data_IF_703576365723
#
_entry.id   IF_703576365723
#
_cell.length_a   1.000
_cell.length_b   1.000
_cell.length_c   1.000
_cell.angle_alpha   90.00
_cell.angle_beta   90.00
_cell.angle_gamma   90.00
#
_symmetry.space_group_name_H-M   'P 1'
#
loop_
_entity.id
_entity.type
_entity.pdbx_description
1 polymer ?
#
# COMPACT_ATOMS: atom_id res chain seq x y z
N UNK A 1 23.04 1.41 15.94
CA UNK A 1 22.16 0.41 14.82
C UNK A 1 22.61 1.05 13.51
N UNK A 2 22.51 -0.09 12.73
CA UNK A 2 22.47 0.14 11.06
C UNK A 2 21.61 0.60 10.56
N UNK A 3 21.30 1.83 9.69
CA UNK A 3 20.14 1.99 9.34
C UNK A 3 20.65 2.98 7.83
N UNK A 4 19.02 3.00 7.34
CA UNK A 4 19.37 3.41 5.86
C UNK A 4 18.89 5.29 6.06
N UNK A 5 19.68 6.34 6.15
CA UNK A 5 19.51 7.47 6.50
C UNK A 5 19.51 8.53 5.65
N UNK A 6 18.49 9.10 4.95
CA UNK A 6 18.28 10.36 4.36
C UNK A 6 18.44 11.68 4.95
N UNK A 7 19.44 12.42 3.74
CA UNK A 7 19.90 13.62 4.79
C UNK A 7 19.27 14.35 3.98
N UNK A 8 18.60 14.33 2.26
CA UNK A 8 18.04 15.31 1.18
C UNK A 8 17.74 14.20 0.23
N UNK A 9 16.71 14.38 -0.55
CA UNK A 9 16.23 13.75 -1.55
C UNK A 9 17.34 13.26 -2.21
N UNK A 10 17.31 12.48 -2.67
CA UNK A 10 18.63 11.34 -3.09
C UNK A 10 19.95 11.24 -2.88
N UNK A 11 19.83 11.62 -1.80
CA UNK A 11 21.14 11.85 -0.90
C UNK A 11 20.96 10.40 0.15
N UNK A 12 21.36 9.71 0.22
CA UNK A 12 21.09 8.43 1.53
C UNK A 12 22.37 7.47 1.74
N UNK A 13 22.89 7.01 3.50
CA UNK A 13 23.55 6.63 3.49
C UNK A 13 22.98 5.01 4.19
N UNK A 14 23.91 3.83 4.10
CA UNK A 14 23.78 3.21 5.31
C UNK A 14 25.00 3.03 6.06
N UNK A 15 24.47 3.77 7.34
CA UNK A 15 25.29 4.20 8.46
C UNK A 15 25.14 3.49 9.91
N UNK A 16 25.98 3.95 10.27
CA UNK A 16 25.50 3.98 12.20
C UNK A 16 24.93 5.09 12.70
N UNK A 17 24.16 4.56 13.56
CA UNK A 17 23.11 5.61 14.25
C UNK A 17 22.82 4.90 15.72
N UNK A 18 22.59 6.40 16.70
CA UNK A 18 22.23 5.74 17.81
C UNK A 18 21.23 5.00 17.69
N UNK A 19 21.10 4.03 18.60
CA UNK A 19 19.33 3.29 18.84
C UNK A 19 18.59 4.14 19.64
N UNK A 20 17.10 3.84 18.99
CA UNK A 20 16.28 5.19 19.86
C UNK A 20 16.31 5.11 20.95
N UNK A 21 16.02 5.95 21.70
CA UNK A 21 15.42 5.70 23.28
C UNK A 21 13.83 5.71 23.54
N UNK A 22 13.47 4.93 23.90
CA UNK A 22 12.36 4.66 24.67
C UNK A 22 11.65 5.55 25.31
N UNK A 23 10.07 6.15 25.47
CA UNK A 23 9.83 7.13 26.29
C UNK A 23 8.83 5.63 26.90
N UNK A 24 7.79 6.15 28.11
CA UNK A 24 7.35 5.32 29.06
C UNK A 24 6.09 4.75 28.37
N UNK A 25 5.76 5.28 26.79
CA UNK A 25 4.36 4.57 26.40
C UNK A 25 4.59 3.69 24.93
N UNK A 26 6.52 4.24 24.17
CA UNK A 26 6.74 3.32 23.98
C UNK A 26 7.60 1.91 23.93
N UNK A 27 7.69 1.33 22.42
CA UNK A 27 8.08 0.30 22.55
C UNK A 27 9.32 0.15 21.23
N UNK A 28 10.30 -0.69 21.72
CA UNK A 28 11.51 -1.38 20.68
C UNK A 28 11.28 -2.07 20.21
N UNK A 29 11.12 -2.12 18.74
CA UNK A 29 11.16 -3.57 18.05
C UNK A 29 12.43 -3.19 17.31
N UNK A 30 12.99 -4.99 17.72
CA UNK A 30 14.01 -5.36 16.42
C UNK A 30 13.50 -5.70 15.29
N UNK A 31 13.36 -4.97 13.84
CA UNK A 31 12.90 -5.51 12.91
C UNK A 31 13.62 -6.59 12.28
N UNK A 32 12.56 -7.31 11.54
CA UNK A 32 12.99 -8.94 10.99
C UNK A 32 12.91 -8.38 9.37
N UNK A 33 11.64 -7.81 8.87
CA UNK A 33 11.62 -7.18 7.77
C UNK A 33 10.60 -6.12 7.27
N UNK A 34 10.92 -5.38 6.31
CA UNK A 34 10.38 -3.95 5.97
C UNK A 34 10.05 -3.98 4.48
N UNK A 35 9.12 -3.80 4.23
CA UNK A 35 8.35 -4.06 2.79
C UNK A 35 9.05 -2.27 2.31
N UNK A 36 8.95 -2.31 0.52
CA UNK A 36 9.64 -1.25 0.02
C UNK A 36 8.18 -0.86 -0.44
N UNK A 37 8.05 0.54 -0.83
CA UNK A 37 6.57 0.73 -1.52
C UNK A 37 6.60 1.86 -2.29
N UNK A 38 5.84 2.08 -3.70
CA UNK A 38 5.70 3.10 -3.94
C UNK A 38 6.12 4.38 -3.44
N UNK A 39 5.37 5.04 -2.18
CA UNK A 39 5.81 5.80 -1.44
C UNK A 39 7.37 6.00 -0.64
N UNK A 40 8.23 4.98 -0.93
CA UNK A 40 10.08 5.13 -0.61
C UNK A 40 10.60 5.70 -2.03
N UNK A 41 10.04 5.61 -2.89
CA UNK A 41 10.70 5.74 -4.06
C UNK A 41 9.90 7.23 -4.47
N UNK A 42 9.09 8.23 -4.02
CA UNK A 42 8.49 9.36 -4.10
C UNK A 42 8.99 10.05 -2.72
N UNK A 43 9.48 9.52 -1.48
CA UNK A 43 10.26 9.91 -0.58
C UNK A 43 11.85 10.17 -1.29
N UNK A 44 12.06 9.31 -1.79
CA UNK A 44 13.61 9.28 -2.59
C UNK A 44 13.56 10.40 -3.26
N UNK A 45 12.42 10.84 -4.34
CA UNK A 45 12.59 12.00 -5.28
C UNK A 45 12.10 13.41 -4.54
N UNK A 46 11.94 13.50 -2.84
CA UNK A 46 11.83 14.38 -2.04
C UNK A 46 10.16 14.87 -2.12
N UNK A 47 9.45 14.12 -3.01
CA UNK A 47 7.92 13.81 -2.46
C UNK A 47 7.09 13.74 -1.57
N UNK A 48 5.92 13.78 -0.93
CA UNK A 48 5.23 13.44 0.16
C UNK A 48 6.28 14.23 1.35
N UNK A 49 6.44 15.09 1.30
CA UNK A 49 7.16 16.48 2.62
C UNK A 49 7.82 16.02 3.37
N UNK A 50 8.95 14.45 3.45
CA UNK A 50 9.28 13.86 4.10
C UNK A 50 10.36 15.25 4.58
N UNK A 51 10.85 14.83 6.51
CA UNK A 51 11.43 16.09 6.98
C UNK A 51 12.74 15.06 7.17
N UNK A 52 13.41 15.59 7.04
CA UNK A 52 15.26 15.35 6.20
C UNK A 52 15.85 15.60 8.04
N UNK A 53 16.84 15.05 8.27
CA UNK A 53 17.13 13.64 8.51
C UNK A 53 16.07 12.80 8.68
N UNK A 54 15.69 11.49 7.64
CA UNK A 54 14.85 10.64 7.81
C UNK A 54 15.46 9.21 7.43
N UNK A 55 15.03 8.16 8.38
CA UNK A 55 15.10 6.83 8.18
C UNK A 55 13.42 6.45 7.16
N UNK A 56 13.33 5.37 6.46
CA UNK A 56 11.90 5.74 5.49
C UNK A 56 11.97 4.02 6.09
N UNK A 57 10.78 3.27 5.42
CA UNK A 57 9.76 2.69 5.55
C UNK A 57 8.55 2.49 6.37
N UNK A 58 8.00 2.06 6.43
CA UNK A 58 6.13 1.95 6.96
C UNK A 58 5.97 1.03 6.52
N UNK A 59 6.49 0.02 6.34
CA UNK A 59 5.64 -1.81 6.33
C UNK A 59 6.30 -2.72 7.21
N UNK A 60 6.51 -2.24 8.07
CA UNK A 60 7.71 -3.07 8.95
C UNK A 60 6.89 -4.38 10.14
N UNK A 61 7.84 -5.48 10.36
CA UNK A 61 7.36 -6.31 11.27
C UNK A 61 8.87 -6.34 12.45
N UNK A 62 8.57 -6.88 13.13
CA UNK A 62 9.83 -7.37 13.96
C UNK A 62 9.49 -8.11 15.15
N UNK A 63 10.26 -7.90 16.14
CA UNK A 63 9.93 -8.59 17.56
C UNK A 63 10.67 -7.06 18.93
N UNK A 64 9.44 -7.09 19.54
CA UNK A 64 9.94 -6.26 21.00
C UNK A 64 10.71 -6.49 21.89
N UNK A 65 12.30 -5.53 21.59
CA UNK A 65 12.84 -6.12 22.56
C UNK A 65 13.10 -5.52 23.93
N UNK A 66 12.22 -3.86 23.81
CA UNK A 66 12.09 -3.95 25.26
C UNK A 66 10.78 -2.54 25.23
N UNK A 67 10.18 -2.63 26.23
CA UNK A 67 8.91 -1.98 26.55
C UNK A 67 9.08 -0.41 27.68
N UNK A 68 8.29 0.09 27.38
CA UNK A 68 8.37 1.32 27.85
C UNK A 68 7.52 0.97 29.38
N UNK A 69 8.16 1.88 30.64
CA UNK A 69 7.31 1.44 31.41
C UNK A 69 5.52 1.53 31.48
N UNK A 70 5.02 2.36 31.03
CA UNK A 70 3.38 2.37 31.01
C UNK A 70 3.30 1.10 30.06
N UNK A 71 3.76 0.66 29.48
CA UNK A 71 2.97 -0.63 28.26
C UNK A 71 2.91 -1.81 29.48
N UNK A 72 1.32 -2.17 29.35
CA UNK A 72 0.90 -3.23 30.22
C UNK A 72 0.80 -4.90 29.08
N UNK A 73 -0.05 -4.67 28.22
CA UNK A 73 -0.52 -5.39 27.42
C UNK A 73 0.39 -6.14 26.32
N UNK A 74 1.53 -5.47 26.03
CA UNK A 74 2.35 -6.58 25.31
C UNK A 74 4.01 -7.54 26.01
N UNK A 75 4.38 -8.24 25.43
CA UNK A 75 5.70 -8.63 26.25
C UNK A 75 6.57 -8.52 25.12
N UNK A 76 7.89 -8.59 25.63
CA UNK A 76 9.21 -8.56 25.03
C UNK A 76 9.62 -10.44 24.32
N UNK A 77 9.86 -10.32 22.92
CA UNK A 77 10.22 -11.32 22.23
C UNK A 77 8.84 -11.22 21.65
N UNK A 78 7.59 -10.73 21.78
CA UNK A 78 6.31 -10.47 21.19
C UNK A 78 6.89 -10.17 19.63
N UNK A 79 6.08 -10.93 18.37
CA UNK A 79 6.64 -10.57 17.26
C UNK A 79 5.05 -9.91 16.95
N UNK A 80 5.39 -8.97 16.17
CA UNK A 80 4.47 -7.73 15.86
C UNK A 80 4.73 -7.04 14.67
N UNK A 81 3.31 -6.62 13.80
CA UNK A 81 3.61 -5.57 12.94
C UNK A 81 3.42 -3.96 13.57
N UNK A 82 3.98 -2.86 13.05
CA UNK A 82 3.55 -1.66 13.23
C UNK A 82 2.66 -0.94 12.45
N UNK A 83 1.46 -0.42 12.94
CA UNK A 83 0.85 0.81 12.28
C UNK A 83 1.21 2.04 11.67
N UNK A 84 1.99 2.21 10.98
CA UNK A 84 2.56 3.48 10.84
C UNK A 84 2.10 4.54 10.85
N UNK A 85 0.98 4.98 10.65
CA UNK A 85 -0.05 6.43 10.69
C UNK A 85 -0.55 7.36 11.99
N UNK A 86 -0.35 8.21 12.33
CA UNK A 86 -0.81 8.69 13.70
C UNK A 86 -1.36 9.83 13.54
N UNK A 87 -2.37 10.24 14.03
CA UNK A 87 -3.62 10.84 14.24
C UNK A 87 -3.29 12.11 15.36
N UNK A 88 -3.32 13.50 15.40
CA UNK A 88 -3.08 14.18 16.86
C UNK A 88 -4.61 14.14 17.42
N UNK A 89 -5.60 13.67 17.72
CA UNK A 89 -6.93 13.20 18.29
C UNK A 89 -7.35 14.86 18.64
N UNK A 90 -6.96 15.93 18.18
CA UNK A 90 -7.50 17.27 18.81
C UNK A 90 -7.99 18.34 17.70
N UNK A 91 -7.65 18.11 16.52
CA UNK A 91 -7.45 18.64 15.45
C UNK A 91 -9.16 18.58 14.85
N UNK A 92 -9.67 19.34 13.86
CA UNK A 92 -10.95 19.59 13.58
C UNK A 92 -11.36 18.52 12.71
N UNK A 93 -10.72 17.82 11.86
CA UNK A 93 -10.79 16.35 11.54
C UNK A 93 -11.31 15.11 12.87
N UNK A 94 -9.89 15.53 13.66
CA UNK A 94 -9.88 14.39 14.44
C UNK A 94 -11.29 14.12 15.92
N UNK A 95 -11.67 15.58 15.95
CA UNK A 95 -12.59 15.77 17.41
C UNK A 95 -13.98 15.56 16.35
N UNK A 96 -14.54 14.63 15.39
CA UNK A 96 -15.33 14.14 14.09
C UNK A 96 -15.36 12.89 14.03
N UNK A 97 -14.45 12.16 14.71
CA UNK A 97 -13.94 10.79 14.40
C UNK A 97 -12.86 10.59 13.31
N UNK A 98 -12.43 11.71 11.98
CA UNK A 98 -12.04 11.18 10.97
C UNK A 98 -10.33 11.51 10.89
N UNK A 99 -10.08 10.76 11.71
CA UNK A 99 -8.77 10.46 12.19
C UNK A 99 -7.62 10.55 10.86
N UNK A 100 -8.07 9.98 10.19
CA UNK A 100 -6.94 10.03 8.49
C UNK A 100 -6.89 10.97 8.18
N UNK A 101 -7.82 12.13 7.79
CA UNK A 101 -7.89 13.72 7.82
C UNK A 101 -7.10 14.50 8.70
N UNK A 102 -6.32 13.98 9.68
CA UNK A 102 -6.08 14.74 10.46
C UNK A 102 -4.70 16.04 10.31
N UNK A 103 -5.38 17.08 10.62
CA UNK A 103 -3.98 18.42 9.98
C UNK A 103 -2.63 18.04 10.61
N UNK A 104 -2.40 17.34 11.60
CA UNK A 104 -0.66 17.37 11.88
C UNK A 104 -0.77 15.82 11.58
N UNK A 105 -1.24 14.67 10.23
CA UNK A 105 -1.04 12.97 10.12
C UNK A 105 0.20 13.01 10.19
N UNK A 106 1.15 11.83 11.08
CA UNK A 106 2.43 11.51 11.14
C UNK A 106 2.09 10.39 10.47
N UNK A 107 3.76 9.73 9.97
CA UNK A 107 3.77 8.56 9.57
C UNK A 107 5.05 8.37 10.10
N UNK A 108 5.47 6.83 10.39
CA UNK A 108 6.80 6.38 10.30
C UNK A 108 6.92 5.66 9.63
N UNK A 109 8.17 6.09 9.31
CA UNK A 109 9.13 5.73 7.68
C UNK A 109 8.72 7.13 6.62
N UNK A 110 7.81 7.80 6.76
CA UNK A 110 7.41 8.95 5.55
C UNK A 110 7.78 10.23 6.59
N UNK A 111 7.38 10.67 7.43
CA UNK A 111 7.15 12.03 8.53
C UNK A 111 8.52 11.34 9.44
N UNK A 112 8.34 10.53 10.49
CA UNK A 112 9.06 10.09 11.31
C UNK A 112 9.87 9.13 11.00
N UNK A 113 10.93 8.66 11.91
CA UNK A 113 11.64 7.23 11.33
C UNK A 113 10.87 6.24 11.14
N UNK A 114 11.67 5.64 10.31
CA UNK A 114 10.71 3.80 10.33
C UNK A 114 11.45 2.96 10.01
N UNK A 115 11.19 2.27 9.58
CA UNK A 115 11.41 0.18 9.49
C UNK A 115 12.74 0.01 8.78
N UNK A 116 13.40 1.06 8.34
CA UNK A 116 14.83 0.59 7.38
C UNK A 116 15.56 0.94 8.28
N UNK A 117 16.00 0.24 9.32
CA UNK A 117 17.01 0.21 9.85
C UNK A 117 17.14 -1.00 11.04
N UNK A 118 17.64 -1.41 12.12
CA UNK A 118 17.69 -2.22 12.88
C UNK A 118 16.80 -2.83 14.10
N UNK A 119 16.43 -1.57 14.77
CA UNK A 119 15.72 -1.19 15.72
C UNK A 119 14.31 0.28 15.01
N UNK A 120 13.34 0.45 15.68
CA UNK A 120 12.27 1.50 15.65
C UNK A 120 11.82 1.30 16.93
N UNK A 121 11.70 2.57 17.68
CA UNK A 121 10.58 3.06 18.36
C UNK A 121 9.30 3.47 18.19
N UNK A 122 8.56 3.03 18.58
CA UNK A 122 6.78 3.02 17.92
C UNK A 122 6.24 3.14 19.23
N UNK A 123 5.38 3.88 18.77
CA UNK A 123 3.96 3.72 20.35
C UNK A 123 3.54 2.92 20.36
N UNK A 124 3.06 2.35 21.93
CA UNK A 124 2.65 0.88 22.04
C UNK A 124 1.50 0.44 21.42
N UNK A 125 0.15 1.50 21.75
CA UNK A 125 -0.85 1.58 21.00
C UNK A 125 -1.01 1.70 19.40
N UNK A 126 0.25 1.67 18.53
CA UNK A 126 0.31 1.18 17.09
C UNK A 126 0.60 -0.25 17.04
N UNK A 127 1.31 -0.87 17.97
CA UNK A 127 1.85 -2.45 17.38
C UNK A 127 0.62 -3.39 18.05
N UNK A 128 0.39 -4.12 16.74
CA UNK A 128 -0.64 -5.23 17.26
C UNK A 128 0.62 -6.55 16.82
N UNK A 129 0.13 -7.40 17.72
CA UNK A 129 0.68 -9.02 17.71
C UNK A 129 0.02 -9.57 16.63
N UNK A 130 1.40 -10.40 15.78
CA UNK A 130 1.08 -11.65 15.00
C UNK A 130 1.42 -12.67 15.72
N UNK A 131 0.00 -13.61 14.97
CA UNK A 131 0.18 -15.14 15.24
C UNK A 131 1.12 -15.93 14.32
N UNK A 132 0.65 -16.75 13.36
CA UNK A 132 1.53 -17.76 12.64
C UNK A 132 2.12 -17.12 11.23
N UNK A 133 1.49 -15.82 10.88
CA UNK A 133 2.42 -14.88 9.41
C UNK A 133 3.93 -14.94 10.00
N UNK A 134 4.69 -15.35 8.73
CA UNK A 134 6.26 -15.31 8.63
C UNK A 134 6.46 -14.01 8.45
N UNK A 135 7.64 -13.14 8.67
CA UNK A 135 8.24 -11.65 8.55
C UNK A 135 7.78 -11.28 7.00
N UNK A 136 8.20 -12.24 6.19
CA UNK A 136 7.63 -12.46 4.58
C UNK A 136 6.14 -11.66 4.18
N UNK A 137 5.32 -12.61 5.03
CA UNK A 137 4.09 -12.35 5.02
C UNK A 137 3.46 -11.02 5.83
N UNK A 138 4.09 -10.82 6.83
CA UNK A 138 3.64 -10.06 7.67
C UNK A 138 3.96 -8.20 7.43
N UNK A 139 5.20 -8.23 6.39
CA UNK A 139 5.34 -6.75 5.61
C UNK A 139 3.98 -6.27 4.78
N UNK A 140 2.98 -7.66 4.29
CA UNK A 140 1.91 -7.30 3.75
C UNK A 140 0.40 -6.95 4.50
N UNK A 141 0.93 -6.57 5.64
CA UNK A 141 0.03 -6.42 6.82
C UNK A 141 -0.36 -4.78 6.18
N UNK A 142 0.30 -3.75 6.30
CA UNK A 142 0.34 -2.48 5.76
C UNK A 142 -0.50 -1.87 4.52
N UNK A 143 0.41 -2.39 3.13
CA UNK A 143 -0.73 -2.46 2.02
C UNK A 143 -1.92 -3.33 2.32
N UNK A 144 -2.52 -4.49 2.92
CA UNK A 144 -3.34 -4.87 2.79
C UNK A 144 -4.78 -4.25 4.05
N UNK A 145 -4.30 -3.63 4.52
CA UNK A 145 -5.01 -2.44 5.72
C UNK A 145 -5.27 -1.51 4.45
N UNK A 146 -4.30 -0.78 3.93
CA UNK A 146 -4.62 -0.32 2.66
C UNK A 146 -5.88 -0.49 2.01
N UNK A 147 -5.48 -1.37 1.16
CA UNK A 147 -6.68 -2.06 0.04
C UNK A 147 -7.77 -2.55 0.99
N UNK A 148 -7.94 -2.87 2.19
CA UNK A 148 -9.24 -2.54 3.20
C UNK A 148 -9.47 -1.47 3.28
N UNK A 149 -9.18 -0.44 3.15
CA UNK A 149 -9.94 0.93 3.40
C UNK A 149 -10.00 1.38 2.12
N UNK A 150 -9.28 1.41 0.97
CA UNK A 150 -9.61 1.27 -0.27
C UNK A 150 -10.95 0.53 -0.80
N UNK A 151 -11.28 -0.50 -0.07
CA UNK A 151 -12.79 -1.37 -0.17
C UNK A 151 -13.56 -0.39 0.15
N UNK A 152 -13.60 -0.18 1.43
CA UNK A 152 -14.76 0.77 2.55
C UNK A 152 -14.65 1.92 1.69
N UNK A 153 -13.91 2.75 1.48
CA UNK A 153 -13.89 4.29 0.13
C UNK A 153 -15.10 3.51 -1.04
N UNK A 154 -14.71 2.34 -1.47
CA UNK A 154 -15.22 2.11 -2.87
C UNK A 154 -16.72 1.78 -2.67
N UNK A 155 -17.58 1.06 -1.13
CA UNK A 155 -18.59 0.57 -1.31
C UNK A 155 -19.47 -0.16 -2.05
N UNK A 156 -18.45 -1.33 -2.54
CA UNK A 156 -19.14 -1.73 -3.93
C UNK A 156 -20.15 -2.82 -3.82
N UNK A 157 -21.16 -2.52 -4.52
CA UNK A 157 -22.26 -3.69 -4.13
C UNK A 157 -21.99 -4.90 -5.07
N UNK A 158 -22.14 -6.03 -3.98
CA UNK A 158 -21.86 -7.55 -4.63
C UNK A 158 -22.54 -8.21 -5.86
N UNK A 159 -21.91 -8.67 -6.67
CA UNK A 159 -22.46 -9.15 -7.86
C UNK A 159 -22.27 -8.19 -9.06
N UNK A 160 -21.84 -7.23 -8.71
CA UNK A 160 -21.13 -5.92 -9.83
C UNK A 160 -19.89 -6.76 -10.77
N UNK A 161 -19.97 -6.19 -11.89
CA UNK A 161 -18.88 -6.16 -12.81
C UNK A 161 -17.80 -4.86 -11.90
N UNK A 162 -16.52 -5.38 -12.03
CA UNK A 162 -15.52 -4.47 -11.85
C UNK A 162 -14.13 -4.81 -12.70
N UNK A 163 -13.48 -3.73 -12.77
CA UNK A 163 -12.46 -3.62 -13.56
C UNK A 163 -11.19 -3.44 -12.45
N UNK A 164 -10.78 -4.05 -12.35
CA UNK A 164 -8.94 -3.17 -11.87
C UNK A 164 -7.79 -3.05 -12.67
N UNK A 165 -7.22 -1.77 -12.68
CA UNK A 165 -6.02 -1.70 -13.48
C UNK A 165 -4.97 -1.61 -12.38
N UNK A 166 -4.27 -2.22 -12.94
CA UNK A 166 -2.60 -2.39 -12.28
C UNK A 166 -2.48 -3.82 -11.39
N UNK A 167 -1.79 -4.83 -11.40
CA UNK A 167 -1.34 -5.82 -10.40
C UNK A 167 -0.27 -5.60 -9.90
N UNK A 168 0.49 -4.60 -9.31
CA UNK A 168 1.20 -4.64 -8.45
C UNK A 168 0.98 -5.08 -6.67
N UNK A 169 1.94 -4.95 -6.25
CA UNK A 169 1.53 -5.77 -4.66
C UNK A 169 -0.27 -5.31 -4.29
N UNK A 170 -0.15 -4.18 -4.06
CA UNK A 170 -1.65 -3.78 -3.93
C UNK A 170 -2.85 -3.92 -4.70
N UNK A 171 -2.66 -4.30 -5.88
CA UNK A 171 -3.49 -4.67 -6.73
C UNK A 171 -3.32 -6.18 -6.73
N UNK A 172 -2.98 -7.25 -6.88
CA UNK A 172 -3.09 -8.46 -5.98
C UNK A 172 -3.74 -8.25 -4.60
N UNK A 173 -3.49 -7.62 -4.02
CA UNK A 173 -4.71 -7.43 -2.18
C UNK A 173 -5.97 -7.58 -3.09
N UNK A 174 -6.23 -5.87 -3.51
CA UNK A 174 -6.97 -5.67 -3.83
C UNK A 174 -8.28 -6.27 -4.64
N UNK A 175 -7.73 -7.47 -6.00
CA UNK A 175 -8.25 -8.00 -6.61
C UNK A 175 -9.02 -9.54 -5.66
N UNK A 176 -8.10 -10.09 -4.65
CA UNK A 176 -8.34 -10.79 -4.12
C UNK A 176 -9.53 -9.96 -2.98
N UNK A 177 -9.43 -8.96 -2.62
CA UNK A 177 -10.48 -8.05 -1.41
C UNK A 177 -11.79 -7.96 -2.65
N UNK A 178 -11.90 -7.48 -3.60
CA UNK A 178 -12.72 -7.44 -4.58
C UNK A 178 -13.66 -8.83 -4.46
N UNK A 179 -13.06 -9.97 -4.86
CA UNK A 179 -13.71 -10.98 -4.57
C UNK A 179 -14.46 -11.34 -3.59
N UNK A 180 -13.98 -11.46 -2.76
CA UNK A 180 -14.01 -11.31 -1.11
C UNK A 180 -15.54 -10.73 -0.82
N UNK A 181 -15.28 -9.43 -1.49
CA UNK A 181 -16.34 -8.56 -1.39
C UNK A 181 -17.73 -8.47 -2.49
N UNK A 182 -17.55 -9.76 -2.91
CA UNK A 182 -18.79 -9.98 -4.30
C UNK A 182 -18.69 -9.96 -5.39
N UNK A 183 -17.92 -9.18 -5.67
CA UNK A 183 -17.29 -8.38 -7.47
C UNK A 183 -17.88 -9.89 -8.03
N UNK A 184 -19.04 -10.09 -8.72
CA UNK A 184 -19.69 -10.81 -9.87
C UNK A 184 -18.67 -11.36 -10.94
N UNK A 185 -17.93 -10.39 -11.61
CA UNK A 185 -17.02 -10.30 -12.55
C UNK A 185 -16.25 -9.76 -12.23
N UNK A 186 -14.82 -9.86 -12.00
CA UNK A 186 -13.24 -9.31 -12.08
C UNK A 186 -12.42 -9.30 -13.13
N UNK A 187 -12.66 -8.34 -13.78
CA UNK A 187 -11.46 -8.48 -15.01
C UNK A 187 -10.10 -7.46 -14.47
N UNK A 188 -9.48 -7.94 -14.77
CA UNK A 188 -7.29 -7.11 -14.02
C UNK A 188 -6.87 -6.90 -15.43
N UNK A 189 -6.76 -5.45 -15.84
CA UNK A 189 -5.76 -4.99 -16.84
C UNK A 189 -4.72 -4.53 -16.36
N UNK A 190 -3.63 -4.90 -16.96
CA UNK A 190 -2.09 -4.93 -16.79
C UNK A 190 -0.96 -5.05 -17.63
N UNK A 191 0.43 -4.88 -17.76
CA UNK A 191 1.49 -5.44 -18.80
C UNK A 191 1.29 -6.65 -18.77
N UNK A 192 1.59 -7.55 -19.49
CA UNK A 192 1.92 -9.39 -19.53
C UNK A 192 2.78 -9.36 -18.69
N UNK A 193 2.97 -10.84 -18.10
CA UNK A 193 3.89 -10.95 -17.32
C UNK A 193 3.36 -11.42 -15.81
N UNK A 194 4.86 -12.07 -15.31
CA UNK A 194 4.60 -12.91 -13.97
C UNK A 194 3.25 -12.26 -13.09
N UNK A 195 3.28 -10.51 -13.05
CA UNK A 195 2.47 -10.01 -12.00
C UNK A 195 1.04 -10.30 -12.29
N UNK A 196 0.62 -10.60 -13.45
CA UNK A 196 -0.20 -10.52 -14.09
C UNK A 196 -0.97 -12.06 -14.35
N UNK A 197 -0.21 -12.96 -14.80
CA UNK A 197 -0.65 -14.43 -14.00
C UNK A 197 -0.72 -14.32 -12.84
N UNK A 198 0.11 -14.06 -11.69
CA UNK A 198 -0.31 -14.13 -10.92
C UNK A 198 -1.76 -13.72 -9.84
N UNK A 199 -2.25 -12.76 -10.07
CA UNK A 199 -3.63 -11.93 -9.97
C UNK A 199 -4.56 -12.82 -11.09
N UNK A 200 -4.36 -13.47 -11.75
CA UNK A 200 -5.74 -14.48 -12.86
C UNK A 200 -5.27 -15.75 -11.72
N UNK A 201 -3.82 -16.31 -11.38
CA UNK A 201 -4.61 -17.80 -10.66
C UNK A 201 -4.90 -16.85 -9.38
N UNK A 202 -4.54 -16.17 -8.19
CA UNK A 202 -5.47 -15.59 -7.13
C UNK A 202 -6.89 -15.02 -7.56
N UNK A 203 -7.23 -14.48 -7.93
CA UNK A 203 -8.55 -14.03 -8.06
C UNK A 203 -9.64 -13.42 -9.31
N UNK A 204 -8.79 -13.15 -10.33
CA UNK A 204 -9.21 -12.42 -11.53
C UNK A 204 -9.84 -13.42 -11.88
N UNK A 205 -11.63 -13.02 -12.23
CA UNK A 205 -12.04 -14.04 -13.66
C UNK A 205 -11.61 -14.20 -15.04
N UNK A 206 -10.75 -13.09 -15.53
CA UNK A 206 -10.26 -12.57 -16.44
C UNK A 206 -9.11 -11.76 -16.93
N UNK A 207 -8.01 -11.76 -17.39
CA UNK A 207 -7.10 -10.61 -17.55
C UNK A 207 -7.06 -10.53 -18.65
N UNK A 208 -6.40 -9.04 -19.03
CA UNK A 208 -6.27 -8.41 -20.31
C UNK A 208 -4.73 -7.93 -20.01
N UNK A 209 -3.99 -7.81 -21.68
CA UNK A 209 -2.69 -7.72 -21.20
C UNK A 209 -2.57 -6.55 -22.18
N UNK A 210 -2.12 -5.15 -20.97
CA UNK A 210 -2.23 -3.74 -21.95
C UNK A 210 -0.63 -3.75 -22.49
N UNK A 211 -0.93 -3.76 -23.64
CA UNK A 211 0.46 -3.18 -24.50
C UNK A 211 0.28 -1.13 -24.47
N UNK A 212 1.99 -1.20 -24.19
CA UNK A 212 1.85 0.24 -24.18
C UNK A 212 2.28 1.00 -25.23
N UNK A 213 2.20 -0.04 -26.49
CA UNK A 213 2.35 -0.05 -27.53
C UNK A 213 1.27 0.28 -28.92
N UNK A 214 0.32 -0.21 -28.23
CA UNK A 214 -0.36 -0.61 -29.42
C UNK A 214 -2.00 -0.26 -27.76
N UNK A 215 -2.66 1.04 -27.56
CA UNK A 215 -3.38 1.18 -26.74
C UNK A 215 -5.21 0.33 -27.22
N UNK A 216 -5.05 0.70 -28.39
CA UNK A 216 -6.45 0.22 -29.16
C UNK A 216 -6.78 -1.45 -28.70
N UNK A 217 -5.10 -2.03 -28.50
CA UNK A 217 -5.97 -3.43 -28.26
C UNK A 217 -6.76 -3.84 -27.40
N UNK A 218 -5.89 -3.45 -26.38
CA UNK A 218 -6.61 -3.54 -24.79
C UNK A 218 -7.95 -2.71 -24.55
N UNK A 219 -8.04 -1.74 -25.24
CA UNK A 219 -9.47 -1.04 -25.36
C UNK A 219 -10.27 -1.65 -25.90
N UNK A 220 -10.02 -2.45 -26.98
CA UNK A 220 -11.39 -2.80 -27.72
C UNK A 220 -11.41 -4.10 -26.89
N UNK A 221 -10.17 -4.66 -26.44
CA UNK A 221 -10.71 -5.82 -26.11
C UNK A 221 -11.70 -6.12 -24.35
N UNK A 222 -11.56 -4.41 -23.75
CA UNK A 222 -12.42 -4.17 -22.57
C UNK A 222 -13.74 -3.96 -23.01
N UNK A 223 -14.02 -3.41 -23.96
CA UNK A 223 -15.36 -2.85 -24.67
C UNK A 223 -15.90 -4.31 -25.50
N UNK A 224 -15.40 -5.51 -25.82
CA UNK A 224 -15.81 -6.98 -26.51
C UNK A 224 -16.63 -7.22 -25.07
N UNK A 225 -15.20 -7.40 -23.95
CA UNK A 225 -15.76 -8.27 -22.82
C UNK A 225 -17.23 -7.03 -21.91
N UNK A 226 -17.06 -5.87 -21.77
CA UNK A 226 -18.40 -5.37 -21.43
C UNK A 226 -18.49 -4.02 -22.04
N UNK A 227 -19.44 -4.36 -23.53
CA UNK A 227 -20.05 -3.41 -24.21
C UNK A 227 -21.11 -2.11 -23.45
N UNK A 228 -21.46 -2.54 -22.54
CA UNK A 228 -21.95 -1.26 -21.38
C UNK A 228 -21.05 -0.88 -20.46
N UNK A 229 -19.62 -1.24 -20.17
CA UNK A 229 -19.09 -0.23 -19.32
C UNK A 229 -18.94 -1.49 -18.24
N UNK A 230 -18.15 -1.13 -17.26
CA UNK A 230 -17.77 -1.52 -15.78
C UNK A 230 -18.75 -1.03 -14.55
N UNK A 231 -19.42 -1.32 -13.08
CA UNK A 231 -19.46 -0.75 -12.22
C UNK A 231 -19.10 -0.03 -11.79
N UNK A 232 -17.58 -0.76 -11.35
CA UNK A 232 -16.69 -0.23 -10.53
C UNK A 232 -15.16 0.02 -11.39
N UNK A 233 -14.68 0.87 -11.65
CA UNK A 233 -13.18 0.48 -11.52
C UNK A 233 -12.35 0.95 -10.68
N UNK A 234 -11.29 0.57 -10.48
CA UNK A 234 -10.16 0.70 -9.25
C UNK A 234 -8.68 1.08 -10.41
N UNK A 235 -8.65 1.73 -10.37
CA UNK A 235 -6.98 2.48 -10.72
C UNK A 235 -6.13 2.86 -9.36
N UNK A 236 -5.35 1.01 -9.82
CA UNK A 236 -4.68 1.07 -8.81
C UNK A 236 -2.72 1.06 -9.51
N UNK A 237 -2.65 1.75 -10.60
CA UNK A 237 -1.14 1.96 -11.38
C UNK A 237 -0.69 2.76 -10.41
N UNK A 238 -1.10 4.22 -10.59
CA UNK A 238 -0.62 5.52 -10.00
C UNK A 238 0.16 6.08 -11.30
N UNK A 239 -0.28 5.79 -12.88
CA UNK A 239 -0.85 6.82 -13.66
C UNK A 239 -1.55 7.04 -14.33
N UNK A 240 -1.17 8.61 -14.86
CA UNK A 240 -2.48 9.86 -15.16
C UNK A 240 -2.88 9.29 -16.54
N UNK A 241 -1.67 9.15 -17.21
CA UNK A 241 -2.43 8.25 -18.64
C UNK A 241 -3.32 7.16 -18.70
N UNK A 242 -3.25 6.08 -17.40
CA UNK A 242 -4.27 4.95 -17.39
C UNK A 242 -5.29 5.14 -16.18
N UNK A 243 -5.03 6.49 -15.88
CA UNK A 243 -5.98 7.38 -15.24
C UNK A 243 -7.53 7.77 -15.93
N UNK A 244 -6.41 8.57 -16.72
CA UNK A 244 -7.33 9.67 -18.34
C UNK A 244 -8.01 8.47 -18.97
N UNK A 245 -7.74 7.22 -19.36
CA UNK A 245 -8.49 6.42 -19.85
C UNK A 245 -9.18 5.52 -19.16
N UNK A 246 -9.40 5.69 -18.15
CA UNK A 246 -10.37 4.48 -17.06
C UNK A 246 -11.93 5.11 -17.58
N UNK A 247 -12.14 6.26 -17.63
CA UNK A 247 -13.58 6.72 -17.49
C UNK A 247 -14.35 6.20 -19.04
N UNK A 248 -13.75 5.90 -20.04
CA UNK A 248 -14.37 5.18 -20.74
C UNK A 248 -14.75 4.04 -20.44
N UNK A 249 -14.30 3.04 -19.96
CA UNK A 249 -14.70 1.69 -19.24
C UNK A 249 -16.27 1.95 -18.46
N UNK A 250 -15.89 2.73 -17.81
CA UNK A 250 -17.02 3.02 -16.77
C UNK A 250 -18.53 3.13 -17.51
N UNK A 251 -19.15 1.85 -16.54
CA UNK A 251 -20.80 2.19 -17.58
C UNK A 251 -21.51 3.81 -16.54
N UNK A 252 -22.81 3.57 -17.48
CA UNK A 252 -23.67 4.84 -16.83
C UNK A 252 -24.27 4.39 -15.46
N UNK A 253 -24.10 5.67 -14.31
CA UNK A 253 -24.26 5.38 -12.66
C UNK A 253 -22.76 4.96 -12.26
N UNK A 254 -21.35 4.45 -12.90
CA UNK A 254 -20.72 3.59 -12.53
C UNK A 254 -19.69 4.36 -11.58
N UNK A 255 -18.34 3.74 -10.98
CA UNK A 255 -17.95 4.22 -9.83
C UNK A 255 -16.62 4.02 -10.22
N UNK A 256 -15.29 5.24 -10.27
CA UNK A 256 -13.99 4.89 -10.21
C UNK A 256 -13.50 5.44 -9.21
N UNK A 257 -12.36 4.37 -8.55
CA UNK A 257 -12.07 4.84 -7.35
C UNK A 257 -10.19 4.63 -7.77
N UNK A 258 -9.85 6.11 -7.31
CA UNK A 258 -8.50 6.39 -7.60
C UNK A 258 -7.97 6.23 -6.13
N UNK A 259 -6.89 4.73 -6.31
CA UNK A 259 -6.44 3.91 -5.44
C UNK A 259 -5.13 4.32 -5.42
N UNK A 260 -4.34 4.17 -6.59
CA UNK A 260 -3.13 4.55 -6.99
C UNK A 260 -2.64 5.59 -6.62
N UNK A 261 -1.11 5.88 -6.28
CA UNK A 261 -0.44 6.74 -5.91
C UNK A 261 0.74 7.95 -6.79
N UNK A 262 0.22 8.64 -7.23
CA UNK A 262 0.44 9.89 -8.26
C UNK A 262 1.98 10.83 -8.27
N UNK A 263 2.56 11.45 -8.65
CA UNK A 263 3.07 12.07 -8.51
C UNK A 263 2.75 13.49 -8.11
N UNK A 264 2.84 13.80 -7.22
CA UNK A 264 2.27 15.67 -6.80
C UNK A 264 1.79 16.45 -7.53
N UNK A 265 2.51 16.22 -8.79
CA UNK A 265 2.72 17.42 -10.63
C UNK A 265 1.81 16.90 -11.63
N UNK A 266 1.35 15.92 -11.12
CA UNK A 266 0.49 15.22 -12.55
C UNK A 266 -0.99 15.72 -12.27
N UNK A 267 -1.63 15.93 -13.17
CA UNK A 267 -2.92 16.15 -14.06
C UNK A 267 -3.44 15.05 -14.40
N UNK A 268 -4.77 14.60 -14.32
CA UNK A 268 -5.62 13.85 -14.84
C UNK A 268 -7.05 14.93 -15.23
N UNK A 269 -7.56 14.56 -16.82
CA UNK A 269 -8.43 15.42 -17.49
C UNK A 269 -9.35 14.26 -17.52
N UNK A 270 -10.70 15.14 -17.35
CA UNK A 270 -11.96 14.40 -17.13
C UNK A 270 -12.82 14.71 -17.87
N UNK A 271 -13.58 14.72 -18.98
CA UNK A 271 -14.68 15.79 -19.98
C UNK A 271 -15.90 15.45 -18.94
N UNK A 272 -16.38 16.77 -17.99
CA UNK A 272 -17.52 17.17 -16.93
C UNK A 272 -18.82 17.09 -17.78
N UNK A 273 -18.38 17.02 -19.01
CA UNK A 273 -20.59 16.38 -19.91
C UNK A 273 -20.31 15.74 -19.72
N UNK A 274 -19.15 14.38 -19.75
CA UNK A 274 -19.65 13.23 -19.97
C UNK A 274 -19.66 12.92 -18.04
N UNK A 275 -19.03 13.76 -17.23
CA UNK A 275 -19.13 13.09 -16.26
C UNK A 275 -20.62 13.24 -15.25
N UNK A 276 -21.33 14.40 -15.85
CA UNK A 276 -22.77 14.80 -15.65
C UNK A 276 -23.53 13.80 -16.27
N UNK A 277 -23.79 13.53 -17.95
CA UNK A 277 -24.84 12.79 -18.64
C UNK A 277 -24.23 11.23 -18.01
N UNK A 278 -23.58 10.52 -17.63
CA UNK A 278 -23.37 9.55 -17.31
C UNK A 278 -23.77 9.00 -16.01
N UNK A 279 -23.64 10.06 -14.87
CA UNK A 279 -23.66 10.04 -13.46
C UNK A 279 -22.70 9.50 -12.57
N UNK A 280 -21.05 9.75 -13.45
CA UNK A 280 -20.42 8.56 -12.70
C UNK A 280 -19.71 9.87 -11.21
N UNK A 281 -19.21 8.48 -10.46
CA UNK A 281 -18.97 8.95 -9.34
C UNK A 281 -17.31 8.83 -9.58
N UNK A 282 -16.82 9.26 -9.12
CA UNK A 282 -14.99 9.80 -8.86
C UNK A 282 -14.97 9.76 -7.23
N UNK A 283 -14.09 8.75 -7.06
CA UNK A 283 -13.51 8.86 -5.27
C UNK A 283 -12.03 8.43 -5.53
N UNK A 284 -11.53 9.30 -4.22
CA UNK A 284 -10.04 8.95 -3.92
C UNK A 284 -9.77 7.92 -2.61
N UNK A 285 -9.29 7.05 -2.34
CA UNK A 285 -8.51 6.62 -1.76
C UNK A 285 -7.31 6.64 -0.88
N UNK A 286 -7.07 7.05 0.60
CA UNK A 286 -5.91 7.45 1.06
C UNK A 286 -5.37 6.61 2.40
N UNK A 287 -4.17 5.97 2.28
CA UNK A 287 -3.45 5.74 3.47
C UNK A 287 -4.85 4.93 4.14
N UNK A 288 -4.34 4.50 4.98
CA UNK A 288 -5.27 3.62 6.42
C UNK A 288 -5.00 4.11 7.68
N UNK A 289 -6.00 4.11 8.93
CA UNK A 289 -5.85 4.21 10.28
C UNK A 289 -5.99 3.10 11.19
N UNK A 290 -7.46 2.25 11.00
CA UNK A 290 -7.67 1.95 12.05
C UNK A 290 -8.09 -0.17 11.30
N UNK A 291 -7.60 0.09 9.83
CA UNK A 291 -7.66 -1.33 9.35
C UNK A 291 -6.85 -2.38 9.69
N UNK A 292 -5.91 -2.03 10.79
CA UNK A 292 -4.51 -3.43 10.66
C UNK A 292 -5.44 -4.57 11.59
N UNK A 293 -6.48 -4.55 12.87
CA UNK A 293 -7.34 -5.89 13.09
C UNK A 293 -7.29 -6.28 12.06
N UNK A 294 -8.34 -5.92 11.00
CA UNK A 294 -8.58 -6.71 9.95
C UNK A 294 -7.68 -7.40 8.78
N UNK A 295 -6.65 -6.74 8.57
CA UNK A 295 -5.48 -7.01 7.76
C UNK A 295 -5.07 -8.35 7.94
N UNK A 296 -5.03 -8.10 10.09
CA UNK A 296 -4.46 -9.39 10.42
C UNK A 296 -5.39 -10.53 10.11
N UNK A 297 -6.67 -10.64 10.59
CA UNK A 297 -7.32 -11.30 10.23
C UNK A 297 -7.76 -12.17 8.92
N UNK A 298 -7.61 -11.56 8.04
CA UNK A 298 -7.75 -11.70 6.35
C UNK A 298 -6.26 -12.64 6.32
N UNK A 299 -4.94 -11.97 6.85
CA UNK A 299 -3.88 -12.89 5.76
C UNK A 299 -3.57 -14.32 6.99
N UNK A 300 -3.78 -14.18 8.10
CA UNK A 300 -3.81 -14.85 9.23
C UNK A 300 -4.84 -16.53 9.09
N UNK A 301 -6.24 -15.67 8.45
CA UNK A 301 -6.95 -16.68 8.14
C UNK A 301 -6.73 -17.22 6.85
N UNK A 302 -5.75 -17.20 6.10
CA UNK A 302 -5.29 -17.38 4.53
C UNK A 302 -6.12 -17.00 3.65
N UNK A 303 -7.51 -16.03 3.65
CA UNK A 303 -8.49 -15.50 2.68
C UNK A 303 -7.43 -14.54 1.89
N UNK A 304 -6.66 -14.06 2.19
CA UNK A 304 -5.55 -13.03 1.30
C UNK A 304 -4.30 -14.17 1.50
N UNK A 305 -4.23 -14.33 0.18
CA UNK A 305 -2.98 -14.76 0.15
C UNK A 305 -1.47 -14.04 -0.40
N UNK A 306 -0.76 -14.18 0.20
CA UNK A 306 0.63 -13.18 0.18
C UNK A 306 2.11 -13.71 -0.11
N UNK A 307 2.05 -15.14 0.22
CA UNK A 307 3.09 -15.64 0.22
C UNK A 307 4.06 -15.21 -1.36
N UNK A 308 2.78 -15.47 -2.55
CA UNK A 308 3.93 -15.13 -4.09
C UNK A 308 3.97 -13.71 -3.74
N UNK A 309 3.37 -12.80 -3.14
CA UNK A 309 3.45 -11.61 -4.06
C UNK A 309 4.79 -11.02 -3.40
N UNK A 310 5.82 -11.32 -1.83
CA UNK A 310 6.47 -11.02 -1.93
C UNK A 310 7.90 -11.73 -2.33
N UNK A 311 8.08 -11.26 -3.56
CA UNK A 311 9.21 -11.81 -4.42
C UNK A 311 10.41 -11.49 -4.34
N UNK A 312 11.06 -10.67 -3.63
CA UNK A 312 12.82 -10.42 -3.62
C UNK A 312 12.69 -9.97 -2.39
N UNK A 313 13.88 -10.42 -1.90
CA UNK A 313 14.62 -9.87 -0.32
C UNK A 313 15.70 -9.38 -0.68
N UNK A 314 16.00 -7.80 -0.15
CA UNK A 314 17.49 -7.96 -0.30
C UNK A 314 17.75 -7.55 1.32
N UNK A 315 19.35 -7.53 1.33
CA UNK A 315 19.87 -7.05 2.69
C UNK A 315 19.60 -5.19 2.70
N UNK A 316 19.55 -4.92 4.27
CA UNK A 316 19.24 -3.53 4.15
C UNK A 316 20.69 -2.75 3.81
N UNK A 317 21.85 -3.30 3.94
CA UNK A 317 22.92 -2.63 3.23
C UNK A 317 23.11 -2.21 1.26
N UNK A 318 22.11 -3.05 1.03
CA UNK A 318 22.00 -3.03 -0.38
C UNK A 318 20.95 -2.27 -0.90
N UNK A 319 21.04 -1.25 -0.15
CA UNK A 319 19.53 -0.46 -0.69
C UNK A 319 19.78 0.56 -1.77
N UNK A 320 20.62 0.95 -2.57
CA UNK A 320 21.19 1.30 -3.94
C UNK A 320 20.23 0.44 -5.00
N UNK A 321 20.74 -1.39 -4.94
CA UNK A 321 20.10 -2.33 -5.59
C UNK A 321 19.16 -2.24 -5.25
N UNK A 322 18.20 -2.12 -4.30
CA UNK A 322 17.02 -2.38 -3.83
C UNK A 322 15.50 -0.87 -4.86
N UNK A 323 16.64 0.07 -4.71
CA UNK A 323 16.25 1.35 -5.46
C UNK A 323 15.82 0.70 -7.12
N UNK A 324 17.16 0.54 -7.84
CA UNK A 324 17.27 -0.09 -8.79
C UNK A 324 16.71 -1.11 -9.21
N UNK A 325 16.26 -1.92 -8.56
CA UNK A 325 14.98 -3.27 -8.68
C UNK A 325 13.86 -2.96 -8.71
N UNK A 326 13.61 -1.50 -7.73
CA UNK A 326 12.02 -1.65 -7.50
C UNK A 326 11.31 -0.23 -8.94
N UNK A 327 12.24 0.42 -9.52
CA UNK A 327 12.44 1.31 -10.38
C UNK A 327 12.22 0.24 -11.24
N UNK A 328 13.17 -0.80 -11.83
CA UNK A 328 12.75 -1.48 -12.73
C UNK A 328 11.61 -2.53 -13.21
N UNK A 329 10.48 -2.80 -12.36
CA UNK A 329 9.30 -2.76 -11.88
C UNK A 329 9.05 -4.33 -11.90
N UNK A 330 10.61 -5.04 -11.88
CA UNK A 330 10.50 -6.39 -11.81
C UNK A 330 9.68 -7.52 -11.35
N UNK A 331 10.50 -7.20 -10.02
CA UNK A 331 9.64 -7.88 -8.69
C UNK A 331 8.19 -7.50 -8.35
N UNK A 332 7.43 -8.31 -7.65
CA UNK A 332 6.33 -7.92 -7.29
C UNK A 332 6.12 -6.65 -5.87
N UNK A 333 6.98 -7.36 -4.93
CA UNK A 333 6.95 -7.06 -3.67
C UNK A 333 8.39 -7.46 -2.91
N UNK A 334 9.35 -5.99 -2.53
CA UNK A 334 10.54 -6.33 -2.37
C UNK A 334 10.42 -6.58 -0.49
N UNK A 335 11.16 -7.23 -0.10
CA UNK A 335 10.99 -6.95 1.33
C UNK A 335 12.92 -6.61 1.52
N UNK A 336 13.08 -5.43 2.65
CA UNK A 336 14.12 -5.43 3.36
C UNK A 336 14.99 -5.89 4.37
N UNK A 337 15.70 -7.05 4.53
CA UNK A 337 16.48 -7.85 5.89
C UNK A 337 17.15 -6.75 6.31
N UNK A 338 16.94 -5.86 7.48
CA UNK A 338 17.94 -5.39 8.53
C UNK A 338 19.18 -6.55 9.21
N UNK A 339 20.29 -6.54 9.22
CA UNK A 339 21.25 -6.96 10.16
C UNK A 339 20.58 -7.23 11.35
N UNK A 340 21.01 -8.61 12.11
CA UNK A 340 20.99 -9.34 13.07
C UNK A 340 21.87 -8.42 14.23
#
# INVERSE_FOLDING_TARGET
MKAIVYEAPRKFQYKDVPAPKIEPDDVLVRIHACGVCGTDLHIHEGEFGPRFPLIPGHEFTGEIVLLGSAVKDLKEGQRVVGNSNEACGKCFYCTRGNFLMCLNFRSYGVTQDGGFAQYLRIKADRIFPIGRLSPREAVMVEPSACALHGMEVLAMKPGSDVLLFGAGPTGQVLAQLLKLNGAGRLVVAAPAGPKLDLVGRLAADQTVAIDRNDLEKHRRQLHELSPTGFDYIVEATGSASVCEDTLQFARRGGTLLVYGVYPETDVVRFNPFDLFRREITIKGSFAQIDAFPRALAYLESGKIKVNEIVSDEFELKDWGRVLEHAWSRKGIKIAVIPPT
#
